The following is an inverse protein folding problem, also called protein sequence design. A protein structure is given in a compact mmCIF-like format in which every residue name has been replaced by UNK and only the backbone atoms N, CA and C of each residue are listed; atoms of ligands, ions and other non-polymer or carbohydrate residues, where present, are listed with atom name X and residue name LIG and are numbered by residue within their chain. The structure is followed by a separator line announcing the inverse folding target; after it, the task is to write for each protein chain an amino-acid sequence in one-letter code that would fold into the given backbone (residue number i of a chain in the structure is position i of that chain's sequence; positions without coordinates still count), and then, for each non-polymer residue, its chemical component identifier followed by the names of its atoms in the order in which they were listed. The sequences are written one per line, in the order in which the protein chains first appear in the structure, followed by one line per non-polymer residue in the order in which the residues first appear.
data_IF_666803882107
#
_entry.id   IF_666803882107
#
_cell.length_a   1.000
_cell.length_b   1.000
_cell.length_c   1.000
_cell.angle_alpha   90.00
_cell.angle_beta   90.00
_cell.angle_gamma   90.00
#
_symmetry.space_group_name_H-M   'P 1'
#
loop_
_entity.id
_entity.type
_entity.pdbx_description
1 polymer ?
#
# COMPACT_ATOMS: atom_id res chain seq x y z
N UNK A 1 -21.37 6.41 -19.07
CA UNK A 1 -20.41 5.89 -18.23
C UNK A 1 -19.60 5.09 -19.65
N UNK A 2 -18.47 5.78 -19.83
CA UNK A 2 -17.08 6.10 -20.91
C UNK A 2 -16.24 4.70 -20.80
N UNK A 3 -16.63 3.73 -21.40
CA UNK A 3 -15.78 2.85 -21.59
C UNK A 3 -14.31 2.76 -21.04
N UNK A 4 -13.43 4.15 -21.47
CA UNK A 4 -12.09 4.29 -21.02
C UNK A 4 -11.30 4.78 -19.88
N UNK A 5 -12.35 4.35 -18.87
CA UNK A 5 -11.55 4.50 -17.36
C UNK A 5 -11.80 2.87 -16.96
N UNK A 6 -12.21 1.56 -17.58
CA UNK A 6 -12.16 0.20 -17.47
C UNK A 6 -10.78 0.16 -18.15
N UNK A 7 -10.54 0.57 -18.92
CA UNK A 7 -9.16 0.04 -20.11
C UNK A 7 -7.75 0.41 -19.46
N UNK A 8 -8.17 1.85 -18.78
CA UNK A 8 -6.77 2.18 -18.61
C UNK A 8 -5.74 1.51 -17.10
N UNK A 9 -7.21 1.23 -15.90
CA UNK A 9 -6.69 0.21 -14.80
C UNK A 9 -5.94 -0.78 -15.80
N UNK A 10 -6.81 -1.92 -16.55
CA UNK A 10 -6.22 -3.31 -17.18
C UNK A 10 -5.13 -3.01 -17.92
N UNK A 11 -4.46 -1.85 -19.05
CA UNK A 11 -3.54 -1.91 -19.46
C UNK A 11 -2.44 -1.53 -18.27
N UNK A 12 -3.07 -1.12 -17.34
CA UNK A 12 -1.40 -0.57 -16.54
C UNK A 12 -1.41 -1.99 -15.41
N UNK A 13 -2.44 -2.77 -15.36
CA UNK A 13 -1.76 -4.34 -14.74
C UNK A 13 -1.52 -5.32 -15.71
N UNK A 14 -1.58 -5.42 -16.80
CA UNK A 14 -0.73 -5.77 -18.06
C UNK A 14 0.73 -5.28 -18.28
N UNK A 15 0.29 -3.97 -18.12
CA UNK A 15 1.90 -3.69 -17.91
C UNK A 15 3.10 -4.07 -16.57
N UNK A 16 2.12 -3.94 -15.76
CA UNK A 16 2.66 -4.46 -13.84
C UNK A 16 2.97 -5.95 -14.57
N UNK A 17 2.48 -6.81 -15.40
CA UNK A 17 2.41 -8.56 -15.01
C UNK A 17 3.35 -8.81 -16.30
N UNK A 18 3.38 -7.46 -17.38
CA UNK A 18 4.71 -7.74 -18.59
C UNK A 18 5.96 -7.45 -18.11
N UNK A 19 6.03 -6.57 -16.67
CA UNK A 19 7.44 -6.53 -16.08
C UNK A 19 7.85 -7.37 -15.35
N UNK A 20 6.49 -8.54 -14.78
CA UNK A 20 6.83 -9.27 -13.57
C UNK A 20 7.02 -10.74 -14.56
N UNK A 21 7.02 -10.99 -16.07
CA UNK A 21 7.20 -12.40 -16.45
C UNK A 21 8.40 -12.46 -17.02
N UNK A 22 9.70 -13.21 -16.30
CA UNK A 22 10.73 -13.55 -16.62
C UNK A 22 10.66 -14.01 -18.47
N UNK A 23 11.29 -13.18 -19.44
CA UNK A 23 11.68 -13.58 -20.61
C UNK A 23 12.31 -14.69 -20.32
N UNK A 24 12.24 -15.96 -21.38
CA UNK A 24 13.12 -16.98 -21.25
C UNK A 24 14.06 -16.30 -21.93
N UNK A 25 15.07 -16.00 -21.72
CA UNK A 25 16.06 -15.11 -22.14
C UNK A 25 17.11 -16.38 -22.68
N UNK A 26 17.02 -17.08 -23.57
CA UNK A 26 18.62 -17.43 -24.11
C UNK A 26 19.36 -16.84 -24.41
N UNK A 27 20.76 -16.79 -23.48
CA UNK A 27 22.25 -16.49 -23.29
C UNK A 27 22.75 -16.68 -24.80
N UNK A 28 22.84 -15.93 -25.57
CA UNK A 28 24.03 -15.76 -26.57
C UNK A 28 24.94 -14.72 -26.18
N UNK A 29 26.34 -15.06 -26.38
CA UNK A 29 27.23 -14.09 -25.48
C UNK A 29 27.61 -12.73 -25.88
N UNK A 30 28.29 -12.00 -25.59
CA UNK A 30 28.82 -10.86 -25.45
C UNK A 30 28.26 -9.61 -25.39
N UNK A 31 28.51 -8.83 -24.53
CA UNK A 31 29.50 -7.66 -24.63
C UNK A 31 29.64 -7.23 -23.17
N UNK A 32 31.00 -6.89 -22.82
CA UNK A 32 32.03 -5.99 -21.82
C UNK A 32 31.35 -4.93 -21.92
N UNK A 33 30.60 -3.88 -21.44
CA UNK A 33 31.00 -2.81 -21.31
C UNK A 33 31.48 -2.02 -20.10
N UNK A 34 33.20 -2.01 -20.41
CA UNK A 34 33.74 -1.34 -19.02
C UNK A 34 33.92 0.20 -19.44
N UNK A 35 33.39 0.41 -17.85
CA UNK A 35 33.38 1.65 -17.35
C UNK A 35 34.86 2.18 -16.41
N UNK A 36 35.86 3.25 -17.42
CA UNK A 36 37.17 3.80 -16.90
C UNK A 36 36.30 4.88 -16.10
N UNK A 37 35.98 4.80 -14.81
CA UNK A 37 36.55 5.31 -13.65
C UNK A 37 35.43 4.59 -12.03
N UNK A 38 36.16 3.83 -11.78
CA UNK A 38 36.65 3.47 -10.33
C UNK A 38 37.21 2.78 -9.62
N UNK A 39 38.14 3.52 -9.19
CA UNK A 39 39.04 3.17 -7.97
C UNK A 39 39.74 1.73 -8.01
N UNK A 40 40.70 0.97 -7.89
CA UNK A 40 41.65 -0.10 -8.12
C UNK A 40 41.53 -0.86 -6.60
N UNK A 41 40.63 -2.07 -6.96
CA UNK A 41 40.50 -2.96 -5.59
C UNK A 41 39.40 -3.91 -6.04
N UNK A 42 38.45 -3.70 -6.67
CA UNK A 42 37.42 -5.24 -6.95
C UNK A 42 37.23 -5.32 -8.61
N UNK A 43 37.86 -6.31 -9.04
CA UNK A 43 37.58 -6.83 -10.13
C UNK A 43 36.78 -7.00 -10.47
N UNK A 44 36.56 -6.04 -11.95
CA UNK A 44 35.37 -5.65 -12.72
C UNK A 44 35.23 -7.21 -13.55
N UNK A 45 33.44 -7.59 -13.33
CA UNK A 45 32.76 -7.45 -14.61
C UNK A 45 31.05 -7.40 -14.13
N UNK A 46 30.74 -6.06 -13.67
CA UNK A 46 29.15 -6.56 -13.56
C UNK A 46 28.38 -6.79 -14.68
N UNK A 47 27.46 -7.96 -15.07
CA UNK A 47 27.13 -8.34 -16.11
C UNK A 47 26.49 -7.43 -17.13
N UNK A 48 25.67 -6.82 -17.81
CA UNK A 48 25.22 -6.10 -18.72
C UNK A 48 23.69 -6.29 -17.97
N UNK A 49 23.30 -7.54 -17.66
CA UNK A 49 22.20 -7.73 -16.96
C UNK A 49 21.93 -6.84 -15.35
N UNK A 50 23.02 -6.62 -14.95
CA UNK A 50 23.56 -5.92 -13.58
C UNK A 50 23.38 -4.66 -13.48
N UNK A 51 23.98 -4.34 -14.30
CA UNK A 51 24.01 -2.94 -14.53
C UNK A 51 22.61 -2.28 -14.73
N UNK A 52 21.73 -3.39 -16.09
CA UNK A 52 20.35 -2.70 -16.30
C UNK A 52 19.11 -2.55 -15.05
N UNK A 53 19.51 -3.93 -14.59
CA UNK A 53 18.68 -3.78 -13.12
C UNK A 53 18.69 -2.74 -12.14
N UNK A 54 19.96 -2.30 -11.85
CA UNK A 54 20.52 -1.63 -11.22
C UNK A 54 20.27 0.08 -11.41
N UNK A 55 20.35 0.10 -12.75
CA UNK A 55 19.46 1.42 -13.21
C UNK A 55 18.16 1.57 -13.01
N UNK A 56 17.20 0.71 -13.30
CA UNK A 56 15.82 -0.01 -13.85
C UNK A 56 15.75 0.26 -12.29
N UNK A 57 16.11 -0.08 -10.97
CA UNK A 57 15.86 0.05 -9.68
C UNK A 57 16.20 2.03 -9.36
N UNK A 58 17.13 2.36 -9.56
CA UNK A 58 17.09 3.57 -9.18
C UNK A 58 16.13 4.67 -9.89
N UNK A 59 15.77 4.31 -11.53
CA UNK A 59 14.90 5.10 -11.93
C UNK A 59 13.10 4.94 -11.33
N UNK A 60 12.87 3.40 -10.88
CA UNK A 60 11.54 3.32 -10.19
C UNK A 60 11.98 3.66 -8.74
N UNK A 61 13.01 4.07 -8.17
CA UNK A 61 13.14 4.71 -6.99
C UNK A 61 12.76 6.03 -6.83
N UNK A 62 13.30 6.80 -7.87
CA UNK A 62 12.96 7.98 -8.28
C UNK A 62 11.50 8.54 -8.58
N UNK A 63 11.13 7.68 -9.42
CA UNK A 63 9.39 7.59 -9.85
C UNK A 63 8.66 7.80 -8.52
N UNK A 64 8.99 6.90 -7.50
CA UNK A 64 7.90 6.11 -6.46
C UNK A 64 8.62 7.17 -5.96
N UNK A 65 9.48 8.03 -5.10
CA UNK A 65 9.93 8.82 -4.21
C UNK A 65 8.52 10.47 -4.87
N UNK A 66 9.19 10.79 -6.03
CA UNK A 66 7.84 11.52 -6.78
C UNK A 66 6.80 11.53 -6.37
N UNK A 67 5.98 10.26 -6.59
CA UNK A 67 4.60 10.07 -6.43
C UNK A 67 4.27 10.20 -5.21
N UNK A 68 5.07 9.92 -3.91
CA UNK A 68 4.66 9.59 -2.59
C UNK A 68 4.89 11.16 -2.12
N UNK A 69 5.60 11.59 -2.68
CA UNK A 69 6.02 13.11 -2.25
C UNK A 69 4.42 13.96 -2.57
N UNK A 70 3.78 13.84 -4.19
CA UNK A 70 2.49 14.33 -4.15
C UNK A 70 1.95 13.41 -3.60
N UNK A 71 1.65 12.36 -2.76
CA UNK A 71 0.68 11.84 -2.16
C UNK A 71 0.44 12.43 -0.84
N UNK A 72 2.00 13.29 -0.43
CA UNK A 72 2.39 13.38 1.05
C UNK A 72 1.72 15.16 0.83
N UNK A 73 1.56 15.62 -0.24
CA UNK A 73 1.24 16.98 -0.66
C UNK A 73 -0.27 16.90 -0.54
N UNK A 74 -0.96 15.93 -0.93
CA UNK A 74 -2.25 15.46 -0.95
C UNK A 74 -2.74 15.62 0.61
N UNK A 75 -2.37 14.65 0.86
CA UNK A 75 -3.05 14.17 2.68
C UNK A 75 -2.19 15.41 3.35
N UNK A 76 -1.66 16.60 3.47
CA UNK A 76 -1.18 17.30 4.11
C UNK A 76 -2.50 18.77 3.60
N UNK A 77 -2.66 19.53 2.36
CA UNK A 77 -2.81 20.82 1.84
C UNK A 77 -4.05 20.23 1.36
N UNK A 78 -4.62 19.11 0.48
CA UNK A 78 -5.58 18.69 -0.26
C UNK A 78 -6.88 18.86 0.39
N UNK A 79 -7.41 19.95 -0.42
CA UNK A 79 -8.66 20.44 0.74
C UNK A 79 -9.68 19.38 0.27
N UNK A 80 -9.87 18.98 -0.75
CA UNK A 80 -10.94 17.65 -1.29
C UNK A 80 -10.34 16.28 -0.36
N UNK A 81 -9.41 15.94 0.49
CA UNK A 81 -9.32 15.08 1.22
C UNK A 81 -9.90 15.33 2.77
N UNK A 82 -10.87 14.32 3.37
CA UNK A 82 -11.44 14.87 4.28
C UNK A 82 -10.56 14.04 5.54
N UNK A 83 -10.24 14.36 6.71
CA UNK A 83 -9.74 14.05 8.27
C UNK A 83 -10.11 12.13 8.57
N UNK A 84 -10.48 11.90 7.28
CA UNK A 84 -10.84 10.39 7.73
C UNK A 84 -9.29 9.40 7.80
N UNK A 85 -9.31 8.42 8.42
CA UNK A 85 -8.70 6.78 8.14
C UNK A 85 -7.41 7.19 7.22
N UNK A 86 -8.55 6.68 6.15
CA UNK A 86 -7.63 6.78 5.20
C UNK A 86 -6.66 7.48 4.72
N UNK A 87 -6.96 9.00 4.72
CA UNK A 87 -5.96 10.22 4.83
C UNK A 87 -5.21 9.82 5.16
N UNK A 88 -4.93 9.15 6.62
CA UNK A 88 -3.61 9.58 8.03
C UNK A 88 -3.15 8.27 7.26
N UNK A 89 -3.75 7.39 7.17
CA UNK A 89 -3.40 5.90 6.46
C UNK A 89 -2.50 6.15 5.41
N UNK A 90 -2.68 7.16 4.14
CA UNK A 90 -1.97 7.57 3.24
C UNK A 90 -0.53 8.12 3.25
N UNK A 91 -1.23 9.10 3.97
CA UNK A 91 -0.09 10.08 4.92
C UNK A 91 1.37 9.48 5.35
N UNK A 92 0.88 8.57 6.20
CA UNK A 92 2.10 7.59 7.21
C UNK A 92 2.25 6.83 5.76
N UNK A 93 2.08 5.75 5.41
CA UNK A 93 2.50 5.26 4.38
C UNK A 93 4.03 6.20 3.06
N UNK A 94 2.92 6.99 3.04
CA UNK A 94 3.58 7.87 1.62
C UNK A 94 4.97 8.44 2.54
N UNK A 95 4.80 8.81 3.61
CA UNK A 95 6.21 9.39 4.40
C UNK A 95 7.21 7.96 5.07
N UNK A 96 6.73 6.75 5.35
CA UNK A 96 7.17 5.58 5.56
C UNK A 96 7.99 4.84 4.47
N UNK A 97 7.27 5.36 3.24
CA UNK A 97 7.50 4.80 2.00
C UNK A 97 9.04 5.12 1.69
N UNK A 98 9.14 7.08 1.61
CA UNK A 98 10.55 7.33 1.04
C UNK A 98 11.29 7.19 1.77
N UNK A 99 11.78 6.69 3.43
CA UNK A 99 12.15 6.02 4.23
C UNK A 99 12.78 5.39 3.69
N UNK A 100 11.52 3.84 3.36
CA UNK A 100 12.09 2.59 2.98
C UNK A 100 12.79 2.36 1.70
N UNK A 101 12.54 3.55 0.69
CA UNK A 101 13.03 3.66 -0.75
C UNK A 101 14.65 4.36 -0.97
N UNK A 102 14.75 4.91 0.78
CA UNK A 102 15.62 5.40 0.82
C UNK A 102 16.95 4.93 1.39
N UNK A 103 16.25 3.66 1.92
CA UNK A 103 17.14 2.54 2.68
C UNK A 103 17.51 1.60 1.92
N UNK A 104 16.35 1.29 1.36
CA UNK A 104 16.65 0.45 0.13
C UNK A 104 17.41 0.35 -1.08
N UNK A 105 17.06 1.56 -1.91
CA UNK A 105 18.17 1.93 -2.52
C UNK A 105 19.60 2.13 -1.92
N UNK A 106 19.83 2.36 -0.84
CA UNK A 106 21.54 2.00 -0.23
C UNK A 106 21.60 0.74 -0.26
N UNK A 107 20.72 -0.06 0.20
CA UNK A 107 21.40 -1.45 0.78
C UNK A 107 20.53 -2.91 0.13
N UNK A 108 20.02 -2.61 -0.91
CA UNK A 108 19.47 -3.81 -1.39
C UNK A 108 20.18 -4.80 -2.61
N UNK A 109 20.36 -5.96 -2.62
CA UNK A 109 20.95 -6.73 -3.40
C UNK A 109 21.97 -6.35 -4.97
N UNK A 110 20.79 -5.22 -5.79
CA UNK A 110 20.96 -4.54 -6.96
C UNK A 110 20.31 -2.98 -6.87
N UNK A 111 21.25 -2.77 -5.61
CA UNK A 111 21.13 -1.09 -4.94
C UNK A 111 21.54 0.03 -5.71
N UNK A 112 20.71 0.74 -6.60
CA UNK A 112 21.11 2.11 -7.58
C UNK A 112 22.31 2.76 -7.19
N UNK A 113 22.39 3.14 -5.24
CA UNK A 113 23.88 3.89 -4.54
C UNK A 113 24.00 2.77 -3.81
N UNK A 114 25.15 2.19 -3.53
CA UNK A 114 25.21 1.72 -2.46
C UNK A 114 25.98 1.67 -1.30
N UNK A 115 26.13 3.53 -1.50
CA UNK A 115 27.12 3.70 -0.46
C UNK A 115 26.24 5.67 -0.16
N UNK A 116 25.36 5.51 -0.59
CA UNK A 116 24.74 6.48 -0.28
C UNK A 116 24.12 6.70 1.25
N UNK A 117 24.11 5.70 2.22
CA UNK A 117 24.09 5.87 3.46
C UNK A 117 25.54 5.28 3.74
N UNK A 118 26.50 5.46 4.59
CA UNK A 118 27.46 5.35 5.10
C UNK A 118 27.36 5.26 6.33
N UNK A 119 26.27 5.21 7.45
CA UNK A 119 26.54 4.92 8.50
C UNK A 119 26.66 3.27 9.08
N UNK A 120 27.28 2.98 10.09
CA UNK A 120 27.37 1.63 10.08
C UNK A 120 26.12 1.07 10.83
N UNK A 121 25.71 1.76 11.84
CA UNK A 121 24.65 1.49 12.47
C UNK A 121 23.20 0.84 11.64
N UNK A 122 22.93 1.93 10.84
CA UNK A 122 22.23 2.15 9.46
C UNK A 122 22.35 0.87 9.08
N UNK A 123 23.26 0.61 8.71
CA UNK A 123 24.06 -0.79 7.81
C UNK A 123 23.20 -2.07 8.24
N UNK A 124 24.30 -2.12 9.63
CA UNK A 124 23.80 -3.57 10.76
C UNK A 124 22.40 -3.66 10.77
N UNK A 125 21.19 -2.34 11.04
CA UNK A 125 19.89 -2.32 11.05
C UNK A 125 18.96 -2.39 10.24
N UNK A 126 19.52 -2.12 8.71
CA UNK A 126 18.41 -2.20 7.58
C UNK A 126 17.30 -3.35 7.20
N UNK A 127 17.86 -4.37 7.95
CA UNK A 127 16.34 -5.22 7.65
C UNK A 127 15.22 -4.80 8.57
N UNK A 128 15.86 -4.27 9.81
CA UNK A 128 14.64 -3.61 11.06
C UNK A 128 13.97 -2.54 10.42
N UNK A 129 14.81 -1.82 9.54
CA UNK A 129 14.81 -0.62 9.05
C UNK A 129 13.19 -0.52 7.41
N UNK A 130 13.69 -1.81 6.98
CA UNK A 130 12.89 -2.59 5.90
C UNK A 130 11.43 -3.14 6.52
N UNK A 131 11.58 -3.91 7.32
CA UNK A 131 10.63 -4.39 8.28
C UNK A 131 9.24 -3.59 9.26
N UNK A 132 10.31 -2.19 9.63
CA UNK A 132 9.52 -1.40 10.32
C UNK A 132 8.48 -0.43 9.41
N UNK A 133 9.24 -0.19 8.10
CA UNK A 133 8.77 0.95 7.28
C UNK A 133 7.54 -0.03 6.54
N UNK A 134 7.34 -1.92 6.09
CA UNK A 134 6.69 -1.96 5.71
C UNK A 134 5.20 -2.70 6.71
N UNK A 135 5.79 -2.52 7.87
CA UNK A 135 4.47 -3.03 8.99
C UNK A 135 3.48 -2.02 8.78
N UNK A 136 4.07 -0.60 8.48
CA UNK A 136 3.18 0.85 8.52
C UNK A 136 1.71 0.05 7.64
N UNK A 137 1.77 -0.33 6.69
CA UNK A 137 0.90 -0.57 6.01
C UNK A 137 -0.29 -1.35 6.57
N UNK A 138 -0.12 -2.83 6.47
CA UNK A 138 -1.00 -3.88 7.24
C UNK A 138 -1.16 -3.27 8.28
N UNK A 139 -0.45 -2.55 9.69
CA UNK A 139 -1.09 -2.10 10.65
C UNK A 139 -2.19 -0.82 10.50
N UNK A 140 -2.00 -0.06 9.78
CA UNK A 140 -2.56 1.03 9.21
C UNK A 140 -3.61 0.41 8.65
N UNK A 141 -4.25 -0.22 7.76
CA UNK A 141 -5.33 -0.93 6.99
C UNK A 141 -6.04 -1.33 7.74
N UNK A 142 -5.92 -2.17 9.08
CA UNK A 142 -6.48 -2.87 10.25
C UNK A 142 -7.36 -1.48 10.95
N UNK A 143 -6.81 -0.40 11.27
CA UNK A 143 -8.18 0.82 11.71
C UNK A 143 -8.67 1.60 10.07
N UNK A 144 -8.31 1.47 8.81
CA UNK A 144 -8.94 1.57 8.04
C UNK A 144 -10.33 0.99 7.93
N UNK A 145 -10.29 0.13 8.02
CA UNK A 145 -11.02 -1.61 7.66
C UNK A 145 -12.16 -1.00 8.94
N UNK A 146 -12.00 -0.91 10.02
CA UNK A 146 -12.62 -0.41 11.24
C UNK A 146 -13.45 0.55 11.04
N UNK A 147 -12.72 2.10 10.38
CA UNK A 147 -13.61 3.07 10.24
C UNK A 147 -14.58 2.90 8.92
N UNK A 148 -14.20 2.43 7.81
CA UNK A 148 -15.27 2.03 7.19
C UNK A 148 -16.39 1.34 7.02
N UNK A 149 -15.95 0.32 7.98
CA UNK A 149 -17.54 -0.66 8.90
C UNK A 149 -18.31 0.33 9.45
N UNK A 150 -17.44 0.95 10.21
CA UNK A 150 -18.58 2.34 11.58
C UNK A 150 -19.11 3.54 10.21
N UNK A 151 -18.43 3.90 9.74
CA UNK A 151 -18.79 4.96 8.52
C UNK A 151 -19.86 4.55 7.20
N UNK A 152 -20.03 2.90 7.09
CA UNK A 152 -20.57 2.27 6.56
C UNK A 152 -22.42 2.36 7.13
N UNK A 153 -22.22 1.85 8.25
CA UNK A 153 -23.40 1.93 9.10
C UNK A 153 -24.12 3.08 9.80
N UNK A 154 -22.89 4.16 10.23
CA UNK A 154 -23.28 5.33 10.80
C UNK A 154 -22.42 6.51 9.80
N UNK A 155 -22.73 6.88 8.89
CA UNK A 155 -21.97 7.50 7.82
C UNK A 155 -22.23 9.31 8.18
N UNK A 156 -23.17 9.86 9.20
CA UNK A 156 -23.08 11.38 10.46
C UNK A 156 -21.76 11.42 10.74
N UNK A 157 -21.09 10.54 11.15
CA UNK A 157 -19.87 10.30 11.83
C UNK A 157 -18.43 10.92 11.42
N UNK A 158 -18.51 11.08 9.80
CA UNK A 158 -17.47 11.62 9.18
C UNK A 158 -17.18 12.65 8.98
N UNK A 159 -18.69 13.65 9.61
CA UNK A 159 -18.66 14.81 10.35
C UNK A 159 -17.99 15.81 11.40
N UNK A 160 -18.06 14.30 11.89
CA UNK A 160 -17.20 14.48 13.79
C UNK A 160 -16.02 14.96 13.70
N UNK A 161 -16.01 15.92 14.42
CA UNK A 161 -14.26 15.86 14.88
C UNK A 161 -13.85 15.20 15.59
N UNK A 162 -14.52 15.09 16.67
CA UNK A 162 -13.79 14.04 18.19
C UNK A 162 -13.68 12.37 16.81
N UNK A 163 -14.47 11.99 16.12
CA UNK A 163 -14.29 10.76 15.58
C UNK A 163 -13.31 10.84 14.93
N UNK A 164 -13.07 11.25 13.74
CA UNK A 164 -11.87 11.46 12.88
C UNK A 164 -11.08 12.05 13.89
N UNK A 165 -10.71 12.43 14.73
CA UNK A 165 -9.72 12.96 15.81
C UNK A 165 -9.35 11.45 16.49
N UNK A 166 -9.77 10.38 16.74
CA UNK A 166 -9.60 9.43 17.56
C UNK A 166 -8.85 8.59 16.09
N UNK A 167 -9.09 8.49 15.12
CA UNK A 167 -8.50 7.66 13.85
C UNK A 167 -7.16 8.37 13.86
N UNK A 168 -6.96 9.85 13.59
CA UNK A 168 -6.11 10.46 13.51
C UNK A 168 -5.07 10.12 14.71
N UNK A 169 -4.93 10.29 16.10
CA UNK A 169 -4.34 9.31 16.89
C UNK A 169 -3.98 7.98 16.38
N UNK A 170 -4.80 7.21 16.61
CA UNK A 170 -3.88 6.13 16.44
C UNK A 170 -3.21 5.77 15.20
N UNK A 171 -3.61 6.03 13.69
CA UNK A 171 -3.03 6.02 12.75
C UNK A 171 -1.34 6.96 12.79
N UNK A 172 -1.63 7.97 13.25
CA UNK A 172 -0.38 8.86 13.59
C UNK A 172 0.52 8.63 14.87
N UNK A 173 0.31 9.33 15.88
CA UNK A 173 1.10 8.99 17.11
C UNK A 173 1.00 8.07 17.75
N UNK A 174 0.12 7.12 18.02
CA UNK A 174 0.17 5.75 18.72
C UNK A 174 0.96 4.71 17.46
N UNK A 175 0.37 4.26 16.57
CA UNK A 175 1.08 3.67 15.21
C UNK A 175 2.58 3.65 15.67
N UNK A 176 2.98 5.02 15.29
CA UNK A 176 4.48 5.45 14.66
C UNK A 176 5.31 5.57 16.24
N UNK A 177 4.62 5.98 16.81
CA UNK A 177 5.22 5.86 18.72
C UNK A 177 5.57 4.19 19.32
N UNK A 178 4.58 3.44 18.83
CA UNK A 178 4.49 2.29 19.06
C UNK A 178 5.77 1.26 17.89
N UNK A 179 5.94 1.50 16.82
CA UNK A 179 6.94 1.21 15.93
C UNK A 179 8.13 1.46 16.65
N UNK A 180 8.12 2.56 16.51
CA UNK A 180 9.74 3.62 16.76
C UNK A 180 10.16 3.16 18.28
N UNK A 181 9.02 2.83 19.15
CA UNK A 181 9.34 1.98 20.66
C UNK A 181 10.28 0.71 20.33
N UNK A 182 9.63 -0.03 19.32
CA UNK A 182 9.43 -1.32 18.91
C UNK A 182 11.09 -1.90 18.51
N UNK A 183 11.10 -0.64 17.05
CA UNK A 183 12.35 -0.55 16.93
C UNK A 183 13.85 -0.41 17.41
N UNK A 184 13.68 0.65 18.72
CA UNK A 184 14.80 1.17 19.59
C UNK A 184 14.74 0.10 20.61
N UNK A 185 13.73 -1.01 21.05
CA UNK A 185 13.57 -2.15 21.43
C UNK A 185 14.63 -3.04 21.27
N UNK A 186 15.21 -3.21 19.99
CA UNK A 186 16.57 -3.71 19.40
C UNK A 186 17.89 -3.22 20.02
N UNK A 187 18.30 -1.96 20.89
CA UNK A 187 19.38 -1.52 21.25
C UNK A 187 19.14 -1.54 22.65
N UNK A 188 18.23 -2.15 23.00
CA UNK A 188 18.18 -2.22 24.93
C UNK A 188 18.75 -3.26 25.21
N UNK A 189 19.39 -3.29 26.11
CA UNK A 189 19.74 -4.38 26.41
C UNK A 189 19.12 -5.65 27.67
N UNK A 190 18.15 -5.97 26.68
CA UNK A 190 17.24 -6.54 27.04
C UNK A 190 17.37 -8.13 26.07
N UNK A 191 17.15 -9.67 26.49
CA UNK A 191 17.15 -10.41 25.85
C UNK A 191 15.86 -10.67 25.94
N UNK A 192 15.25 -10.48 24.24
CA UNK A 192 14.09 -10.74 23.82
C UNK A 192 14.14 -11.80 23.08
N UNK A 193 12.54 -12.86 23.68
CA UNK A 193 12.43 -13.82 23.50
C UNK A 193 12.30 -14.23 21.29
N UNK A 194 11.99 -12.95 20.23
CA UNK A 194 11.56 -13.09 19.09
C UNK A 194 12.25 -11.19 19.51
N UNK A 195 12.47 -10.64 18.00
CA UNK A 195 13.13 -9.57 17.90
C UNK A 195 11.86 -8.67 17.29
N UNK A 196 11.85 -7.30 18.46
CA UNK A 196 10.57 -6.69 18.78
C UNK A 196 9.53 -6.34 17.39
N UNK A 197 10.51 -5.62 16.77
CA UNK A 197 10.21 -5.22 15.39
C UNK A 197 9.15 -6.48 14.12
N UNK A 198 10.18 -7.12 14.18
CA UNK A 198 9.79 -8.48 13.30
C UNK A 198 9.09 -8.98 14.08
N UNK A 199 8.65 -9.03 15.58
CA UNK A 199 7.23 -9.91 15.77
C UNK A 199 6.05 -9.33 15.36
N UNK A 200 6.66 -7.21 15.72
CA UNK A 200 4.94 -6.83 15.25
C UNK A 200 4.81 -6.93 13.89
N UNK A 201 5.53 -7.07 13.02
CA UNK A 201 5.65 -7.14 11.32
C UNK A 201 4.58 -8.74 10.77
N UNK A 202 5.28 -9.56 11.89
CA UNK A 202 4.31 -10.71 11.94
C UNK A 202 3.23 -10.85 12.52
N UNK A 203 2.57 -10.46 13.50
CA UNK A 203 1.37 -10.23 14.14
C UNK A 203 0.37 -9.51 13.48
N UNK A 204 0.96 -7.98 12.95
CA UNK A 204 0.28 -7.00 12.11
C UNK A 204 0.00 -7.55 10.90
N UNK A 205 0.96 -9.07 10.18
CA UNK A 205 0.52 -9.38 8.92
C UNK A 205 -0.92 -10.43 9.17
N UNK A 206 -0.47 -10.69 10.33
CA UNK A 206 -2.03 -12.07 10.29
C UNK A 206 -3.16 -10.99 11.24
N UNK A 207 -3.36 -10.09 11.64
CA UNK A 207 -4.26 -9.55 12.28
C UNK A 207 -4.77 -8.45 11.06
N UNK A 208 -3.87 -8.59 10.18
CA UNK A 208 -4.63 -7.58 9.09
C UNK A 208 -5.16 -8.67 8.04
N UNK A 209 -4.61 -9.99 7.55
CA UNK A 209 -5.58 -10.81 7.20
C UNK A 209 -6.46 -10.88 7.52
N UNK A 210 -7.15 -11.16 8.27
CA UNK A 210 -8.21 -11.64 9.42
C UNK A 210 -9.33 -10.53 9.11
N UNK A 211 -8.52 -8.95 9.52
CA UNK A 211 -9.89 -8.00 8.91
C UNK A 211 -10.12 -7.66 7.81
N UNK A 212 -8.97 -8.46 6.45
CA UNK A 212 -9.01 -7.84 5.36
C UNK A 212 -10.06 -9.16 4.41
N UNK A 213 -10.61 -10.37 5.40
CA UNK A 213 -11.36 -11.02 5.06
C UNK A 213 -12.48 -10.66 6.06
N UNK A 214 -13.19 -10.20 6.95
CA UNK A 214 -13.77 -9.62 8.25
C UNK A 214 -14.54 -9.05 7.39
N UNK A 215 -13.58 -7.51 6.28
CA UNK A 215 -14.14 -6.47 5.62
C UNK A 215 -14.31 -7.03 4.39
N UNK A 216 -14.12 -8.17 3.77
CA UNK A 216 -14.76 -8.60 2.61
C UNK A 216 -16.13 -8.93 2.77
N UNK A 217 -16.15 -9.82 3.93
CA UNK A 217 -17.77 -10.62 4.59
C UNK A 217 -18.55 -9.46 4.80
N UNK A 218 -18.01 -8.46 5.30
CA UNK A 218 -19.06 -7.39 5.42
C UNK A 218 -19.28 -6.60 3.90
N UNK A 219 -18.67 -6.44 2.60
CA UNK A 219 -18.35 -5.87 1.79
C UNK A 219 -19.84 -6.63 0.73
N UNK A 220 -19.77 -7.48 1.02
CA UNK A 220 -20.78 -9.23 0.18
C UNK A 220 -22.04 -8.49 0.84
N UNK A 221 -22.53 -8.40 1.94
CA UNK A 221 -22.91 -7.77 3.05
C UNK A 221 -23.80 -6.79 2.65
N UNK A 222 -22.93 -5.95 2.79
CA UNK A 222 -22.94 -4.38 2.38
C UNK A 222 -23.57 -4.36 0.44
N UNK A 223 -23.76 -5.39 0.48
CA UNK A 223 -24.23 -5.16 -1.33
C UNK A 223 -25.63 -5.62 -1.57
N UNK A 224 -26.06 -6.55 -0.11
CA UNK A 224 -27.57 -7.28 -0.19
C UNK A 224 -28.47 -5.77 0.36
N UNK A 225 -27.23 -4.74 1.28
CA UNK A 225 -27.79 -3.62 1.85
C UNK A 225 -28.23 -2.52 0.41
N UNK A 226 -27.28 -2.72 -0.37
CA UNK A 226 -27.30 -1.52 -1.55
C UNK A 226 -28.49 -1.70 -2.16
N UNK A 227 -28.83 -3.46 -3.02
CA UNK A 227 -29.76 -3.96 -3.16
C UNK A 227 -31.56 -3.20 -2.57
N UNK A 228 -31.24 -3.57 -1.28
CA UNK A 228 -32.58 -3.06 -0.23
C UNK A 228 -32.28 -1.39 -0.32
N UNK A 229 -31.36 -0.43 -0.48
CA UNK A 229 -31.53 1.16 -0.88
C UNK A 229 -31.79 1.20 -1.74
N UNK A 230 -31.80 0.50 -2.77
CA UNK A 230 -32.06 1.31 -4.37
C UNK A 230 -33.69 0.87 -4.53
N UNK A 231 -34.04 -0.15 -3.80
CA UNK A 231 -35.24 -0.82 -3.84
C UNK A 231 -36.39 0.17 -3.53
N UNK A 232 -35.83 0.66 -2.03
CA UNK A 232 -36.11 1.85 -1.23
C UNK A 232 -36.58 2.86 -1.42
N UNK A 233 -37.86 3.43 -1.89
CA UNK A 233 -38.23 4.65 -2.73
C UNK A 233 -37.57 5.74 -1.05
N UNK A 234 -37.43 5.05 0.11
CA UNK A 234 -37.43 6.31 0.94
C UNK A 234 -35.77 7.14 0.57
N UNK A 235 -35.78 8.51 1.23
CA UNK A 235 -34.49 9.49 1.15
C UNK A 235 -33.20 8.62 2.19
N UNK A 236 -32.46 8.16 1.51
CA UNK A 236 -31.66 7.46 2.30
C UNK A 236 -30.11 7.83 2.64
N UNK A 237 -29.72 8.04 3.65
CA UNK A 237 -27.82 8.77 3.73
C UNK A 237 -27.14 8.03 3.18
N UNK A 238 -27.17 6.78 2.85
CA UNK A 238 -26.87 5.94 1.90
C UNK A 238 -26.47 5.77 0.82
N UNK A 239 -25.96 6.10 0.22
CA UNK A 239 -26.09 5.82 -1.85
C UNK A 239 -25.35 4.97 -1.97
N UNK A 240 -25.66 4.56 -3.28
CA UNK A 240 -24.87 3.61 -4.35
C UNK A 240 -23.25 3.75 -4.27
N UNK A 241 -23.32 5.11 -4.29
CA UNK A 241 -21.40 5.76 -4.07
C UNK A 241 -20.86 5.32 -3.13
N UNK A 242 -21.31 4.99 -1.84
CA UNK A 242 -21.11 4.41 -0.48
C UNK A 242 -20.88 3.42 -0.46
N UNK A 243 -21.47 2.38 -1.75
CA UNK A 243 -21.19 0.95 -1.67
C UNK A 243 -20.56 0.10 -2.35
N UNK A 244 -20.01 1.57 -3.67
CA UNK A 244 -19.30 1.58 -4.17
C UNK A 244 -17.23 1.88 -4.04
N UNK A 245 -17.74 3.29 -2.97
CA UNK A 245 -16.13 3.46 -2.03
C UNK A 245 -16.20 2.03 -1.30
N UNK A 246 -16.64 1.54 -0.60
CA UNK A 246 -16.76 -0.14 0.13
C UNK A 246 -16.06 -1.16 -0.41
N UNK A 247 -16.68 -0.66 -1.96
CA UNK A 247 -15.59 -1.87 -2.93
C UNK A 247 -14.22 -2.01 -3.35
N UNK A 248 -14.29 -0.20 -3.45
CA UNK A 248 -13.31 -0.09 -3.90
C UNK A 248 -11.76 0.37 -2.78
N UNK A 249 -12.26 0.17 -1.87
CA UNK A 249 -11.17 -0.27 -0.97
C UNK A 249 -10.76 -1.24 -0.55
N UNK A 250 -11.33 -1.81 -0.83
CA UNK A 250 -10.78 -3.52 -0.86
C UNK A 250 -10.10 -4.03 -1.81
N UNK A 251 -9.50 -3.92 -3.30
CA UNK A 251 -7.90 -3.59 -4.18
C UNK A 251 -7.53 -2.97 -3.72
N UNK A 252 -7.55 -2.00 -2.86
CA UNK A 252 -6.96 -0.79 -2.33
C UNK A 252 -5.72 -1.80 -0.81
N UNK A 253 -6.63 -2.42 -0.43
CA UNK A 253 -5.64 -3.27 0.68
C UNK A 253 -5.38 -4.57 0.32
N UNK A 254 -6.04 -5.62 -0.69
CA UNK A 254 -5.67 -6.55 -1.05
C UNK A 254 -4.34 -7.08 -1.74
N UNK A 255 -4.07 -5.56 -3.02
CA UNK A 255 -3.23 -6.37 -3.76
C UNK A 255 -2.18 -5.34 -3.15
N UNK A 256 -1.70 -4.75 -2.20
CA UNK A 256 -0.14 -4.26 -1.66
C UNK A 256 -0.15 -5.60 -0.66
N UNK A 257 -0.63 -6.20 -0.38
CA UNK A 257 -1.34 -7.32 0.96
C UNK A 257 -0.15 -8.73 0.02
N UNK A 258 -0.91 -9.20 -1.26
CA UNK A 258 -0.24 -9.94 -1.86
C UNK A 258 1.56 -9.55 -2.32
N UNK A 259 1.48 -8.80 -2.84
CA UNK A 259 2.94 -7.96 -2.92
C UNK A 259 3.98 -8.49 -1.36
N UNK A 260 3.08 -7.58 -0.75
CA UNK A 260 3.76 -8.22 1.16
C UNK A 260 4.15 -9.50 1.33
N UNK A 261 2.84 -10.55 0.83
CA UNK A 261 3.13 -11.66 1.52
C UNK A 261 4.25 -12.48 1.47
N UNK A 262 4.75 -12.53 0.41
CA UNK A 262 6.27 -13.28 -0.25
C UNK A 262 7.44 -13.00 1.01
N UNK A 263 7.65 -11.59 1.40
CA UNK A 263 8.30 -11.38 2.71
C UNK A 263 8.30 -11.46 3.66
N UNK A 264 6.73 -11.32 4.17
CA UNK A 264 6.07 -11.86 5.21
C UNK A 264 6.68 -13.41 5.62
N UNK A 265 6.43 -14.07 4.42
CA UNK A 265 6.60 -15.33 3.95
C UNK A 265 8.27 -15.63 4.88
N UNK A 266 9.14 -15.45 4.27
CA UNK A 266 10.76 -14.90 4.60
C UNK A 266 10.75 -15.14 6.27
N UNK A 267 10.31 -13.95 6.88
CA UNK A 267 10.15 -13.30 7.94
C UNK A 267 9.77 -14.70 9.14
N UNK A 268 8.16 -15.14 8.36
CA UNK A 268 7.15 -16.19 9.19
C UNK A 268 8.26 -17.96 8.95
N UNK A 269 9.11 -17.82 8.32
CA UNK A 269 10.22 -19.04 7.92
C UNK A 269 11.24 -18.79 8.77
N UNK A 270 11.87 -18.04 9.26
CA UNK A 270 13.08 -17.36 10.33
C UNK A 270 12.26 -17.68 11.72
N UNK A 271 11.02 -16.91 12.05
CA UNK A 271 10.24 -17.39 13.20
C UNK A 271 9.91 -19.10 13.51
N UNK A 272 9.16 -19.62 12.11
CA UNK A 272 8.54 -21.16 12.07
C UNK A 272 9.95 -21.72 12.37
N UNK A 273 11.06 -21.83 11.71
CA UNK A 273 12.69 -22.77 12.10
C UNK A 273 12.73 -22.34 13.31
N UNK A 274 13.05 -21.02 13.91
CA UNK A 274 13.39 -20.92 15.76
C UNK A 274 12.85 -21.82 16.15
N UNK A 275 10.99 -21.60 16.52
CA UNK A 275 10.34 -21.47 17.19
C UNK A 275 9.00 -22.39 17.14
N UNK A 276 8.54 -22.70 16.04
CA UNK A 276 7.92 -23.52 15.55
C UNK A 276 8.78 -24.95 15.23
N UNK A 277 9.55 -25.09 14.92
CA UNK A 277 10.16 -26.42 14.20
C UNK A 277 10.41 -27.01 15.69
N UNK A 278 11.16 -26.79 16.43
CA UNK A 278 11.32 -27.10 18.18
C UNK A 278 9.69 -27.47 18.31
N UNK A 279 9.01 -26.58 18.92
CA UNK A 279 7.68 -27.11 19.26
C UNK A 279 7.13 -28.19 18.84
N UNK A 280 7.17 -28.04 16.89
CA UNK A 280 6.13 -29.27 16.43
C UNK A 280 7.10 -30.76 16.40
N UNK A 281 8.57 -30.45 16.79
CA UNK A 281 9.49 -31.82 17.18
C UNK A 281 9.24 -32.48 18.58
N UNK A 282 9.11 -31.31 19.69
CA UNK A 282 8.66 -31.99 21.01
C UNK A 282 7.42 -32.11 21.00
N UNK A 283 6.48 -30.95 20.22
CA UNK A 283 4.78 -31.45 20.58
C UNK A 283 4.30 -32.95 20.17
N UNK A 284 5.57 -33.85 19.80
CA UNK A 284 4.83 -35.24 19.77
C UNK A 284 4.25 -35.31 18.11
N UNK A 285 4.08 -34.38 17.20
CA UNK A 285 2.91 -34.42 16.13
C UNK A 285 2.99 -34.85 14.98
N UNK A 286 4.24 -35.28 15.19
CA UNK A 286 4.78 -35.97 13.64
C UNK A 286 5.43 -37.17 14.06
N UNK A 287 5.27 -37.84 15.30
CA UNK A 287 6.13 -38.74 15.92
C UNK A 287 4.47 -40.18 15.93
N UNK A 288 3.57 -39.88 15.44
CA UNK A 288 2.61 -40.34 15.42
C UNK A 288 1.46 -40.46 14.27
N UNK A 289 1.53 -41.16 13.43
CA UNK A 289 0.74 -41.18 11.99
C UNK A 289 1.34 -42.18 11.28
N UNK A 290 2.26 -43.32 11.54
CA UNK A 290 1.94 -44.64 10.48
C UNK A 290 0.06 -44.56 10.05
N UNK A 291 0.03 -44.24 8.89
CA UNK A 291 -1.65 -43.88 8.14
C UNK A 291 -1.00 -44.15 6.95
N UNK A 292 -0.80 -45.56 6.21
CA UNK A 292 -1.03 -46.04 4.55
C UNK A 292 -2.60 -45.29 4.20
N UNK A 293 -2.97 -44.00 4.13
CA UNK A 293 -4.17 -44.10 3.15
C UNK A 293 -3.84 -42.89 1.63
N UNK A 294 -3.43 -44.12 0.87
CA UNK A 294 -3.60 -43.64 -0.41
C UNK A 294 -4.57 -42.78 -1.08
N UNK A 295 -4.66 -41.76 -1.32
CA UNK A 295 -5.23 -40.81 -1.48
C UNK A 295 -4.56 -39.50 -2.43
N UNK A 296 -4.46 -39.23 -3.15
CA UNK A 296 -4.15 -38.06 -3.74
C UNK A 296 -3.65 -36.81 -3.07
N UNK A 297 -2.02 -36.33 -2.75
CA UNK A 297 -1.88 -35.25 -2.73
C UNK A 297 -2.47 -34.41 -3.25
N UNK A 298 -2.76 -33.44 -2.74
CA UNK A 298 -3.80 -32.44 -2.74
C UNK A 298 -3.29 -31.20 -2.59
N UNK A 299 -1.63 -30.41 -3.21
CA UNK A 299 -0.99 -30.03 -3.30
C UNK A 299 -0.02 -30.68 -4.30
N UNK A 300 0.61 -30.40 -5.27
CA UNK A 300 1.61 -31.30 -6.14
C UNK A 300 2.60 -30.29 -5.55
N UNK A 301 3.48 -31.10 -4.73
CA UNK A 301 4.93 -30.57 -4.05
C UNK A 301 5.66 -29.75 -5.25
N UNK A 302 5.80 -30.11 -6.43
CA UNK A 302 6.73 -29.30 -7.46
C UNK A 302 5.64 -27.50 -7.66
N UNK A 303 4.30 -27.97 -8.15
CA UNK A 303 3.93 -26.73 -7.85
C UNK A 303 3.91 -25.71 -6.56
N UNK A 304 4.56 -26.26 -5.43
CA UNK A 304 4.29 -25.33 -3.80
C UNK A 304 6.05 -24.92 -4.28
N UNK A 305 7.29 -26.11 -4.68
CA UNK A 305 8.53 -25.48 -5.17
C UNK A 305 8.56 -24.05 -5.95
N UNK A 306 7.82 -24.25 -7.42
CA UNK A 306 7.93 -23.30 -8.31
C UNK A 306 7.30 -22.24 -7.76
N UNK A 307 6.02 -22.13 -7.48
CA UNK A 307 5.75 -20.84 -6.51
C UNK A 307 6.79 -20.21 -5.71
N UNK A 308 7.37 -20.95 -5.17
CA UNK A 308 8.00 -20.59 -3.51
C UNK A 308 9.18 -20.09 -4.29
N UNK A 309 9.74 -20.58 -5.74
CA UNK A 309 11.11 -20.10 -5.94
C UNK A 309 10.92 -18.96 -6.77
N UNK A 310 9.50 -19.00 -7.75
CA UNK A 310 9.17 -17.52 -7.96
C UNK A 310 9.12 -16.27 -7.29
N UNK A 311 8.21 -16.73 -6.08
CA UNK A 311 8.08 -15.82 -4.87
C UNK A 311 9.58 -14.93 -4.32
N UNK A 312 10.59 -15.83 -4.44
CA UNK A 312 11.61 -15.56 -3.88
C UNK A 312 12.23 -14.85 -4.83
N UNK A 313 12.04 -14.73 -6.25
CA UNK A 313 12.66 -14.12 -7.31
C UNK A 313 12.31 -12.59 -7.57
N UNK A 314 11.02 -12.78 -7.49
CA UNK A 314 9.94 -11.47 -7.55
C UNK A 314 9.63 -11.13 -6.22
N UNK A 315 10.78 -11.22 -4.88
CA UNK A 315 11.05 -10.49 -3.82
C UNK A 315 11.10 -9.01 -4.20
N UNK A 316 12.43 -8.98 -4.03
CA UNK A 316 12.79 -7.65 -4.44
C UNK A 316 12.37 -6.89 -5.14
N UNK A 317 11.51 -6.84 -6.10
CA UNK A 317 10.95 -6.09 -7.03
C UNK A 317 9.60 -5.55 -6.57
N UNK A 318 9.04 -6.69 -5.71
CA UNK A 318 7.72 -6.62 -4.74
C UNK A 318 7.88 -5.40 -3.68
N UNK A 319 9.22 -5.55 -3.17
CA UNK A 319 9.70 -4.67 -2.12
C UNK A 319 9.79 -3.30 -2.65
N UNK A 320 10.60 -3.30 -4.09
CA UNK A 320 10.72 -1.87 -4.17
C UNK A 320 9.30 -1.13 -5.38
N UNK A 321 8.71 -2.07 -5.71
CA UNK A 321 7.43 -1.80 -6.45
C UNK A 321 6.12 -1.46 -5.42
N UNK A 322 6.44 -1.95 -3.81
CA UNK A 322 5.10 -1.64 -3.33
C UNK A 322 4.84 -0.13 -2.83
N UNK A 323 5.58 0.52 -2.81
CA UNK A 323 4.82 1.79 -1.90
C UNK A 323 4.53 2.14 -3.65
N UNK A 324 4.58 2.19 -4.59
CA UNK A 324 4.35 2.85 -5.68
C UNK A 324 2.97 2.31 -6.09
N UNK A 325 2.60 0.82 -6.39
CA UNK A 325 1.19 0.05 -5.97
C UNK A 325 0.73 0.87 -5.00
N UNK A 326 0.82 0.94 -4.09
CA UNK A 326 -0.12 1.57 -3.17
C UNK A 326 -0.45 3.22 -3.13
N UNK A 327 0.55 3.83 -3.87
CA UNK A 327 0.42 5.14 -4.02
C UNK A 327 -0.83 5.16 -5.38
N UNK A 328 -0.46 4.08 -6.42
CA UNK A 328 -1.36 4.09 -7.62
C UNK A 328 -2.67 3.67 -7.40
N UNK A 329 -2.66 2.81 -6.38
CA UNK A 329 -4.15 2.53 -5.95
C UNK A 329 -4.49 3.67 -5.35
N UNK A 330 -4.20 4.02 -3.95
CA UNK A 330 -4.39 5.15 -3.78
C UNK A 330 -5.57 6.35 -4.94
N UNK A 331 -5.02 5.84 -6.13
CA UNK A 331 -5.37 7.36 -7.01
C UNK A 331 -6.22 6.92 -7.31
N UNK A 332 -6.27 5.31 -7.70
CA UNK A 332 -7.30 4.86 -9.01
C UNK A 332 -8.75 4.60 -8.00
N UNK A 333 -8.10 3.79 -6.29
CA UNK A 333 -10.01 3.25 -5.85
C UNK A 333 -10.07 4.42 -4.58
N UNK A 334 -8.92 5.27 -4.06
CA UNK A 334 -9.72 6.13 -3.02
C UNK A 334 -10.23 7.23 -3.70
N UNK A 335 -11.43 7.41 -3.72
CA UNK A 335 -12.53 9.00 -4.19
C UNK A 335 -11.72 10.14 -3.51
N UNK A 336 -11.45 10.40 -2.58
CA UNK A 336 -11.31 11.73 -2.18
C UNK A 336 -9.71 12.08 -2.68
N UNK A 337 -8.51 10.41 -3.02
CA UNK A 337 -7.70 11.46 -3.61
C UNK A 337 -7.24 11.34 -5.32
N UNK A 338 -8.11 10.41 -5.80
CA UNK A 338 -8.86 10.57 -7.07
C UNK A 338 -8.86 12.28 -7.35
N UNK A 339 -10.39 12.83 -7.13
CA UNK A 339 -10.97 13.97 -6.62
C UNK A 339 -10.07 15.04 -6.73
N UNK A 340 -8.96 15.04 -5.39
CA UNK A 340 -7.64 15.98 -5.03
C UNK A 340 -6.94 15.37 -6.24
N UNK A 341 -6.11 14.45 -6.72
CA UNK A 341 -5.45 14.54 -7.98
C UNK A 341 -5.89 15.24 -9.25
N UNK A 342 -6.89 15.10 -9.70
CA UNK A 342 -7.64 15.39 -10.86
C UNK A 342 -7.95 17.12 -10.60
N UNK A 343 -8.38 17.32 -9.38
CA UNK A 343 -8.23 19.17 -8.99
C UNK A 343 -6.96 19.52 -9.53
N UNK A 344 -5.71 18.97 -8.56
CA UNK A 344 -4.95 19.66 -8.97
C UNK A 344 -4.11 19.74 -10.09
N UNK A 345 -4.23 18.93 -11.03
CA UNK A 345 -3.98 18.67 -12.33
C UNK A 345 -4.89 19.69 -13.51
N UNK A 346 -5.96 19.66 -12.97
CA UNK A 346 -6.58 20.76 -13.78
C UNK A 346 -6.46 21.71 -13.73
N UNK A 347 -5.76 22.41 -12.04
CA UNK A 347 -5.92 23.31 -11.58
C UNK A 347 -6.98 24.14 -11.12
N UNK A 348 -8.12 23.14 -10.73
CA UNK A 348 -9.36 23.64 -10.31
C UNK A 348 -10.11 23.28 -11.21
N UNK A 349 -10.01 23.53 -12.72
CA UNK A 349 -11.23 23.78 -13.41
C UNK A 349 -11.91 21.91 -13.60
N UNK A 350 -11.60 20.60 -13.06
CA UNK A 350 -12.42 19.90 -12.62
C UNK A 350 -12.45 19.53 -11.69
N UNK A 351 -13.71 19.82 -11.08
CA UNK A 351 -14.34 20.12 -9.85
C UNK A 351 -13.70 21.14 -9.43
N UNK A 352 -14.60 22.20 -9.43
CA UNK A 352 -14.48 23.88 -9.30
C UNK A 352 -15.13 23.77 -7.67
N UNK A 353 -15.09 24.83 -6.86
CA UNK A 353 -15.79 24.89 -5.42
C UNK A 353 -15.38 23.96 -4.67
N UNK A 354 -16.02 24.52 -2.95
CA UNK A 354 -15.19 23.66 -2.27
C UNK A 354 -16.05 22.76 -1.95
N UNK A 355 -15.48 21.55 -0.98
CA UNK A 355 -16.43 19.76 -0.76
C UNK A 355 -18.03 20.42 -0.16
N UNK A 356 -18.57 19.35 -1.03
CA UNK A 356 -19.98 18.79 -0.06
C UNK A 356 -19.62 18.18 1.16
N UNK A 357 -20.32 18.11 2.23
CA UNK A 357 -20.89 17.37 3.05
C UNK A 357 -21.72 16.32 3.43
N UNK A 358 -21.22 15.44 3.84
CA UNK A 358 -22.21 14.38 3.74
C UNK A 358 -23.35 14.46 4.08
N UNK A 359 -24.26 13.88 3.81
CA UNK A 359 -25.47 13.80 3.82
C UNK A 359 -26.67 14.83 3.59
N UNK A 360 -26.31 16.12 3.16
CA UNK A 360 -26.61 17.27 2.16
C UNK A 360 -27.19 16.58 0.81
N UNK A 361 -28.46 16.60 0.55
CA UNK A 361 -28.73 16.11 -0.93
C UNK A 361 -28.68 17.35 -1.64
N UNK A 362 -27.70 17.08 -2.53
CA UNK A 362 -27.50 17.99 -3.73
C UNK A 362 -26.06 17.58 -4.32
N UNK A 363 -26.42 16.82 -5.54
CA UNK A 363 -25.85 16.83 -6.77
C UNK A 363 -26.46 16.66 -7.81
N UNK A 364 -26.41 18.15 -8.54
CA UNK A 364 -26.50 17.92 -9.85
C UNK A 364 -25.46 17.95 -10.56
N UNK A 365 -25.27 16.49 -11.22
CA UNK A 365 -24.09 16.39 -11.78
C UNK A 365 -24.12 16.49 -13.46
N UNK A 366 -25.09 17.74 -13.60
CA UNK A 366 -25.15 18.10 -14.86
C UNK A 366 -25.04 19.78 -15.04
N UNK A 367 -23.63 19.88 -15.56
CA UNK A 367 -23.11 21.46 -16.04
C UNK A 367 -21.42 20.85 -16.33
N UNK A 368 -21.17 20.78 -17.24
CA UNK A 368 -19.89 21.49 -17.90
C UNK A 368 -20.68 22.74 -18.54
N UNK A 369 -20.97 23.55 -17.57
CA UNK A 369 -21.37 24.93 -17.92
C UNK A 369 -20.63 26.09 -17.91
N UNK A 370 -20.85 26.83 -19.54
CA UNK A 370 -19.87 27.96 -19.94
C UNK A 370 -19.45 28.57 -18.61
N UNK A 371 -17.78 29.17 -18.91
CA UNK A 371 -17.11 29.90 -17.70
C UNK A 371 -18.30 30.66 -16.82
N UNK A 372 -18.58 31.44 -15.74
CA UNK A 372 -19.08 32.26 -14.95
C UNK A 372 -18.65 33.73 -16.35
N UNK A 373 -19.75 34.46 -16.52
CA UNK A 373 -19.45 35.79 -16.83
C UNK A 373 -19.57 36.50 -15.63
N UNK A 374 -18.28 37.20 -16.23
CA UNK A 374 -17.52 38.29 -14.86
C UNK A 374 -19.29 39.22 -14.50
N UNK A 375 -19.50 39.39 -13.25
CA UNK A 375 -20.27 40.41 -12.55
C UNK A 375 -20.18 41.61 -13.34
N UNK A 376 -20.99 42.26 -14.09
CA UNK A 376 -21.01 43.75 -14.59
C UNK A 376 -20.80 44.58 -13.57
N UNK A 377 -20.23 45.68 -13.76
CA UNK A 377 -20.03 46.65 -13.01
C UNK A 377 -21.95 47.65 -12.20
N UNK A 378 -21.54 47.60 -10.84
CA UNK A 378 -23.16 47.93 -10.39
C UNK A 378 -23.18 49.67 -10.80
N UNK A 379 -24.38 49.91 -11.98
CA UNK A 379 -24.89 50.96 -12.50
C UNK A 379 -26.07 50.82 -11.36
N UNK A 380 -26.26 52.44 -10.58
CA UNK A 380 -28.07 52.54 -10.36
C UNK A 380 -28.08 52.55 -8.98
N UNK A 381 -27.50 53.47 -8.15
CA UNK A 381 -29.02 54.03 -7.46
C UNK A 381 -30.18 54.00 -7.33
N UNK A 382 -30.41 53.98 -6.35
CA UNK A 382 -31.74 54.10 -6.30
C UNK A 382 -32.18 54.73 -4.80
N UNK A 383 -31.69 55.92 -4.65
CA UNK A 383 -32.25 56.73 -3.08
C UNK A 383 -33.97 56.90 -3.98
N UNK A 384 -34.09 56.88 -2.32
CA UNK A 384 -35.55 57.39 -1.66
C UNK A 384 -36.72 56.73 -2.12
#
# INVERSE_FOLDING_TARGET
MSLVTTRGGFILLLLFATLASPKKAVVVDEDTIIFDDYTPGMGNSASAKQVADQVAYGVISCITVGVLIVMLYMSVFGQRVRATAVRWHVLNCSLWGILHLISYASFAEKAPWPNYITNQNWRDTARQVECFTRSVFPAGMVFVYLEQIILTIAPKLANSIVFNAIFFILLIPFLNGLMIFLYYAHFMDIVWWYEPIDLFNLATYLIFTTFTFIYFLFCLFGTCLCCATMTSKKPSSRTTGTFADMWLLFPYGLIPSIMYGPSFGMTSVSFAMQHLLTWVLESGLLTGGGGSSSGGSFIDMNLLMQVATNAILAMPWFVLLFPLVQSILALVCLRMFREQFFFMISCGRIFEGKRAKIGMTEWNVTSIGPPPLYPNSPSEKQEA
#
